data_IF_887368309281
#
_entry.id   IF_887368309281
#
_cell.length_a   1.000
_cell.length_b   1.000
_cell.length_c   1.000
_cell.angle_alpha   90.00
_cell.angle_beta   90.00
_cell.angle_gamma   90.00
#
_symmetry.space_group_name_H-M   'P 1'
#
loop_
_entity.id
_entity.type
_entity.pdbx_description
1 polymer ?
#
# COMPACT_ATOMS: atom_id res chain seq x y z
N UNK A 1 0.44 38.44 22.66
CA UNK A 1 -0.24 38.54 24.21
C UNK A 1 -1.41 39.28 24.35
N UNK A 2 -1.64 40.71 24.49
CA UNK A 2 -2.41 41.31 24.94
C UNK A 2 -3.71 41.30 24.22
N UNK A 3 -3.68 40.97 22.38
CA UNK A 3 -4.60 41.19 21.73
C UNK A 3 -5.26 39.33 22.03
N UNK A 4 -4.08 38.58 22.25
CA UNK A 4 -4.70 36.74 22.20
C UNK A 4 -5.86 37.15 23.86
N UNK A 5 -5.23 37.41 24.53
CA UNK A 5 -6.31 37.90 25.61
C UNK A 5 -7.83 38.23 25.72
N UNK A 6 -7.16 39.52 24.99
CA UNK A 6 -9.22 40.28 24.33
C UNK A 6 -9.87 39.32 23.24
N UNK A 7 -8.86 38.47 22.78
CA UNK A 7 -9.56 37.20 21.78
C UNK A 7 -10.23 36.27 22.45
N UNK A 8 -9.65 35.95 23.35
CA UNK A 8 -9.98 34.28 24.44
C UNK A 8 -10.96 35.03 25.40
N UNK A 9 -10.66 36.56 26.04
CA UNK A 9 -11.63 36.93 27.04
C UNK A 9 -13.03 36.86 26.41
N UNK A 10 -13.18 37.32 25.07
CA UNK A 10 -14.38 37.60 24.44
C UNK A 10 -14.85 36.02 24.15
N UNK A 11 -14.36 34.93 23.45
CA UNK A 11 -14.79 34.22 23.06
C UNK A 11 -15.40 32.91 24.25
N UNK A 12 -14.94 32.95 25.52
CA UNK A 12 -15.07 32.35 26.89
C UNK A 12 -15.96 32.93 27.78
N UNK A 13 -16.43 34.31 27.51
CA UNK A 13 -17.02 35.37 28.19
C UNK A 13 -16.09 35.34 29.98
N UNK A 14 -15.30 35.57 29.71
CA UNK A 14 -14.25 35.69 30.30
C UNK A 14 -13.71 37.22 31.07
N UNK A 15 -13.32 37.83 32.13
CA UNK A 15 -12.54 39.28 32.12
C UNK A 15 -11.15 38.85 31.59
N UNK A 16 -10.61 39.71 31.04
CA UNK A 16 -9.10 39.60 30.66
C UNK A 16 -7.99 39.50 31.88
N UNK A 17 -8.68 40.15 32.97
CA UNK A 17 -8.13 40.13 34.28
C UNK A 17 -7.85 38.76 34.81
N UNK A 18 -8.37 37.88 34.48
CA UNK A 18 -8.61 36.43 35.10
C UNK A 18 -7.86 35.44 33.91
N UNK A 19 -7.29 35.84 32.83
CA UNK A 19 -6.67 35.29 32.15
C UNK A 19 -5.09 35.42 32.31
N UNK A 20 -4.72 33.69 33.15
CA UNK A 20 -3.18 34.00 33.40
C UNK A 20 -2.35 34.09 32.20
N UNK A 21 -1.21 35.11 31.91
CA UNK A 21 -0.19 34.67 30.99
C UNK A 21 -0.49 33.37 30.39
N UNK A 22 -0.11 32.32 31.87
CA UNK A 22 0.87 31.51 31.43
C UNK A 22 0.11 30.30 30.67
N UNK A 23 -1.30 30.49 30.61
CA UNK A 23 -2.26 29.57 30.03
C UNK A 23 -2.55 29.90 28.46
N UNK A 24 -2.21 31.16 28.20
CA UNK A 24 -2.31 31.70 26.42
C UNK A 24 -1.82 30.64 25.56
N UNK A 25 -0.92 30.50 25.37
CA UNK A 25 0.37 29.48 24.78
C UNK A 25 -1.14 27.70 24.57
N UNK A 26 -1.21 27.63 25.98
CA UNK A 26 -2.02 26.20 25.93
C UNK A 26 -3.66 26.40 25.19
N UNK A 27 -4.21 27.83 25.84
CA UNK A 27 -5.70 28.16 25.30
C UNK A 27 -5.59 27.99 23.47
N UNK A 28 -4.54 29.37 23.08
CA UNK A 28 -4.30 29.62 21.34
C UNK A 28 -3.74 27.81 20.74
N UNK A 29 -3.45 26.99 21.29
CA UNK A 29 -3.22 25.56 20.78
C UNK A 29 -4.40 24.98 20.83
N UNK A 30 -5.15 24.68 22.20
CA UNK A 30 -6.42 23.69 22.24
C UNK A 30 -7.22 24.74 21.06
N UNK A 31 -7.55 25.62 20.73
CA UNK A 31 -8.51 26.71 20.27
C UNK A 31 -7.82 26.37 18.36
N UNK A 32 -6.53 25.94 17.78
CA UNK A 32 -6.48 25.72 16.38
C UNK A 32 -6.57 24.04 16.50
N UNK A 33 -6.51 23.28 17.61
CA UNK A 33 -7.05 21.91 17.69
C UNK A 33 -8.40 21.85 17.60
N UNK A 34 -9.22 22.42 18.36
CA UNK A 34 -10.59 22.77 18.17
C UNK A 34 -10.93 23.00 16.63
N UNK A 35 -10.65 24.21 16.22
CA UNK A 35 -10.80 24.37 14.70
C UNK A 35 -10.74 23.05 13.39
N UNK A 36 -9.71 22.81 13.76
CA UNK A 36 -9.43 21.76 13.20
C UNK A 36 -9.88 20.34 13.18
N UNK A 37 -9.98 20.31 14.08
CA UNK A 37 -11.26 19.09 14.55
C UNK A 37 -12.22 19.19 14.18
N UNK A 38 -12.97 20.58 14.58
CA UNK A 38 -14.56 20.87 13.55
C UNK A 38 -14.68 20.96 11.88
N UNK A 39 -13.18 21.64 11.59
CA UNK A 39 -13.40 21.09 9.76
C UNK A 39 -12.94 19.96 9.50
N UNK A 40 -12.25 19.24 10.24
CA UNK A 40 -12.25 17.38 9.82
C UNK A 40 -13.69 16.87 10.27
N UNK A 41 -14.12 16.77 11.33
CA UNK A 41 -16.20 16.72 11.45
C UNK A 41 -16.44 17.43 10.17
N UNK A 42 -16.29 18.25 9.71
CA UNK A 42 -17.57 18.59 8.86
C UNK A 42 -16.90 18.17 7.61
N UNK A 43 -15.55 17.82 7.44
CA UNK A 43 -15.01 17.07 5.90
C UNK A 43 -15.73 15.50 5.85
N UNK A 44 -15.62 15.24 7.57
CA UNK A 44 -16.12 13.76 7.37
C UNK A 44 -17.62 13.77 6.96
N UNK A 45 -18.88 14.50 7.85
CA UNK A 45 -20.17 14.40 7.28
C UNK A 45 -20.11 15.04 6.27
N UNK A 46 -19.35 15.79 5.71
CA UNK A 46 -19.74 15.81 3.87
C UNK A 46 -19.62 14.89 3.41
N UNK A 47 -18.21 14.19 3.52
CA UNK A 47 -18.11 12.85 2.93
C UNK A 47 -18.79 11.69 2.92
N UNK A 48 -19.57 11.95 4.22
CA UNK A 48 -20.40 10.58 4.73
C UNK A 48 -22.02 10.76 3.99
N UNK A 49 -22.33 12.40 3.67
CA UNK A 49 -23.48 12.74 3.23
C UNK A 49 -23.78 12.42 1.89
N UNK A 50 -22.47 12.67 1.02
CA UNK A 50 -22.33 12.69 -0.28
C UNK A 50 -22.28 10.99 -0.59
N UNK A 51 -21.54 10.09 0.13
CA UNK A 51 -21.81 8.56 -0.19
C UNK A 51 -23.41 8.39 0.03
N UNK A 52 -24.06 8.90 0.89
CA UNK A 52 -25.16 8.42 1.25
C UNK A 52 -25.85 8.78 -0.01
N UNK A 53 -25.89 10.39 0.15
CA UNK A 53 -27.01 10.55 -1.56
C UNK A 53 -26.74 9.95 -2.81
N UNK A 54 -25.40 9.40 -2.92
CA UNK A 54 -25.00 8.61 -4.17
C UNK A 54 -25.74 7.38 -3.91
N UNK A 55 -25.83 7.01 -2.71
CA UNK A 55 -26.47 5.23 -2.73
C UNK A 55 -28.11 5.20 -2.98
N UNK A 56 -28.54 6.63 -2.08
CA UNK A 56 -30.14 6.83 -2.01
C UNK A 56 -30.60 7.45 -3.85
N UNK A 57 -29.52 7.86 -4.26
CA UNK A 57 -29.98 8.44 -5.74
C UNK A 57 -29.47 7.93 -7.10
N UNK A 58 -28.27 6.69 -6.93
CA UNK A 58 -28.10 5.82 -7.72
C UNK A 58 -29.03 4.91 -8.07
N UNK A 59 -28.66 4.54 -9.50
CA UNK A 59 -29.92 3.07 -9.56
C UNK A 59 -29.16 1.49 -8.91
N UNK A 60 -30.42 1.16 -8.44
CA UNK A 60 -29.61 -0.70 -8.20
C UNK A 60 -28.39 -0.83 -8.76
N UNK A 61 -28.61 -1.03 -9.79
CA UNK A 61 -27.61 -1.57 -11.15
C UNK A 61 -26.00 -0.82 -10.55
N UNK A 62 -25.93 0.49 -10.81
CA UNK A 62 -25.34 1.17 -10.41
C UNK A 62 -24.23 0.67 -9.15
N UNK A 63 -25.03 0.74 -8.06
CA UNK A 63 -24.79 0.44 -6.19
C UNK A 63 -23.95 -0.66 -6.34
N UNK A 64 -25.06 -1.88 -7.29
CA UNK A 64 -24.37 -3.76 -7.68
C UNK A 64 -23.08 -3.27 -8.35
N UNK A 65 -23.02 -2.98 -9.31
CA UNK A 65 -21.68 -2.66 -10.55
C UNK A 65 -20.55 -2.20 -9.33
N UNK A 66 -21.14 -1.08 -9.21
CA UNK A 66 -19.37 -0.64 -8.06
C UNK A 66 -19.30 -1.24 -7.02
N UNK A 67 -20.04 -2.26 -6.21
CA UNK A 67 -19.80 -3.06 -5.07
C UNK A 67 -18.97 -4.15 -5.78
N UNK A 68 -19.45 -5.10 -6.77
CA UNK A 68 -19.24 -6.03 -7.38
C UNK A 68 -17.40 -5.81 -8.60
N UNK A 69 -17.51 -4.27 -8.67
CA UNK A 69 -16.17 -3.43 -9.49
C UNK A 69 -15.39 -3.52 -8.65
N UNK A 70 -15.69 -3.40 -7.48
CA UNK A 70 -14.14 -3.20 -6.00
C UNK A 70 -13.81 -4.84 -5.50
N UNK A 71 -14.61 -5.69 -5.94
CA UNK A 71 -14.62 -7.03 -5.89
C UNK A 71 -13.99 -7.99 -6.92
N UNK A 72 -14.21 -7.85 -8.22
CA UNK A 72 -13.45 -7.98 -9.26
C UNK A 72 -12.28 -7.91 -9.04
N UNK A 73 -11.80 -6.70 -8.87
CA UNK A 73 -10.50 -6.14 -8.93
C UNK A 73 -9.64 -6.26 -8.14
N UNK A 74 -10.18 -6.61 -6.80
CA UNK A 74 -9.46 -7.32 -5.33
C UNK A 74 -8.88 -8.72 -5.74
N UNK A 75 -10.09 -9.35 -6.27
CA UNK A 75 -9.59 -10.82 -7.05
C UNK A 75 -8.52 -11.15 -7.98
N UNK A 76 -8.34 -9.59 -8.99
CA UNK A 76 -8.40 -9.80 -9.94
C UNK A 76 -6.50 -9.68 -9.65
N UNK A 77 -6.46 -8.77 -8.56
CA UNK A 77 -4.81 -8.74 -7.72
C UNK A 77 -4.58 -9.64 -7.11
N UNK A 78 -5.38 -10.71 -6.80
CA UNK A 78 -4.77 -11.40 -6.14
C UNK A 78 -4.13 -12.66 -6.80
N UNK A 79 -5.18 -13.23 -7.62
CA UNK A 79 -4.37 -13.54 -9.16
C UNK A 79 -3.32 -13.25 -9.74
N UNK A 80 -3.61 -12.17 -10.55
CA UNK A 80 -1.73 -12.09 -10.94
C UNK A 80 -0.64 -12.21 -9.56
N UNK A 81 -1.30 -11.79 -8.73
CA UNK A 81 -0.07 -11.64 -7.17
C UNK A 81 0.47 -12.70 -7.05
N UNK A 82 -0.42 -14.01 -7.32
CA UNK A 82 -0.28 -15.58 -6.90
C UNK A 82 0.57 -15.73 -8.55
N UNK A 83 0.18 -15.31 -9.75
CA UNK A 83 0.52 -15.99 -11.04
C UNK A 83 2.37 -15.57 -10.63
N UNK A 84 2.77 -14.30 -10.27
CA UNK A 84 3.95 -13.43 -10.28
C UNK A 84 4.99 -14.35 -8.85
N UNK A 85 4.06 -14.35 -8.02
CA UNK A 85 5.04 -15.70 -6.95
C UNK A 85 5.03 -16.57 -7.59
N UNK A 86 4.41 -17.71 -8.13
CA UNK A 86 4.67 -18.87 -8.56
C UNK A 86 5.51 -19.04 -9.95
N UNK A 87 5.64 -17.74 -10.76
CA UNK A 87 6.67 -17.61 -11.61
C UNK A 87 8.38 -16.99 -11.00
N UNK A 88 8.11 -16.32 -10.17
CA UNK A 88 9.29 -16.06 -9.36
C UNK A 88 10.40 -17.62 -8.53
N UNK A 89 9.35 -18.48 -7.76
CA UNK A 89 9.74 -19.37 -7.16
C UNK A 89 10.00 -20.36 -8.37
N UNK A 90 9.62 -20.74 -9.15
CA UNK A 90 9.61 -21.59 -10.89
C UNK A 90 10.94 -20.98 -11.05
N UNK A 91 11.86 -19.78 -11.46
CA UNK A 91 12.49 -19.19 -11.89
C UNK A 91 13.77 -19.62 -10.49
N UNK A 92 13.33 -19.64 -9.66
CA UNK A 92 14.69 -19.67 -8.50
C UNK A 92 14.93 -21.10 -8.56
N UNK A 93 13.90 -22.03 -8.45
CA UNK A 93 13.91 -23.30 -8.74
C UNK A 93 15.12 -24.16 -9.96
N UNK A 94 14.62 -22.94 -10.77
CA UNK A 94 15.30 -23.74 -12.24
C UNK A 94 16.78 -22.88 -12.11
N UNK A 95 17.33 -21.92 -11.31
CA UNK A 95 18.57 -20.83 -11.05
C UNK A 95 19.49 -21.63 -10.34
N UNK A 96 18.00 -22.26 -8.93
CA UNK A 96 19.09 -23.32 -8.17
C UNK A 96 19.93 -24.75 -8.66
N UNK A 97 18.78 -25.19 -9.67
CA UNK A 97 19.11 -26.44 -10.22
C UNK A 97 20.64 -26.61 -11.13
N UNK A 98 20.54 -25.01 -11.60
CA UNK A 98 21.22 -24.51 -12.73
C UNK A 98 22.89 -24.44 -12.16
N UNK A 99 22.99 -24.02 -11.09
CA UNK A 99 24.19 -23.55 -9.89
C UNK A 99 24.52 -25.07 -9.20
N UNK A 100 23.76 -25.81 -8.81
CA UNK A 100 24.03 -27.32 -8.99
C UNK A 100 24.64 -27.82 -9.62
N UNK A 101 24.67 -27.59 -10.94
CA UNK A 101 25.46 -28.63 -12.22
C UNK A 101 26.89 -27.53 -12.57
N UNK A 102 26.87 -26.45 -11.93
CA UNK A 102 28.00 -25.13 -12.45
C UNK A 102 29.48 -25.51 -11.59
N UNK A 103 30.08 -25.86 -11.93
CA UNK A 103 31.29 -26.38 -11.39
C UNK A 103 32.43 -24.77 -11.67
N UNK A 104 32.36 -24.22 -10.57
CA UNK A 104 33.54 -22.82 -10.91
C UNK A 104 35.31 -23.39 -10.66
N UNK A 105 35.94 -22.77 -11.47
CA UNK A 105 37.60 -23.41 -11.62
C UNK A 105 38.11 -21.86 -11.29
N UNK A 106 38.71 -22.23 -10.07
CA UNK A 106 39.28 -21.05 -9.95
C UNK A 106 40.94 -20.55 -10.81
N UNK A 107 41.30 -21.65 -11.11
CA UNK A 107 42.51 -21.34 -12.19
C UNK A 107 42.16 -20.75 -13.15
N UNK A 108 41.01 -21.09 -13.70
CA UNK A 108 40.80 -20.09 -15.64
C UNK A 108 39.77 -19.53 -15.31
N UNK A 109 39.12 -19.05 -14.06
CA UNK A 109 38.12 -18.35 -13.36
C UNK A 109 36.89 -18.42 -14.45
N UNK A 110 36.81 -19.61 -15.06
CA UNK A 110 35.47 -19.82 -15.76
C UNK A 110 34.75 -20.64 -15.33
N UNK A 111 33.52 -20.87 -15.54
CA UNK A 111 32.18 -21.82 -15.05
C UNK A 111 32.34 -22.66 -15.83
N UNK A 112 31.88 -23.93 -15.69
CA UNK A 112 31.67 -25.24 -16.59
C UNK A 112 30.86 -26.20 -15.95
N UNK A 113 29.92 -26.66 -16.97
CA UNK A 113 28.78 -27.45 -16.64
C UNK A 113 29.50 -28.83 -16.72
N UNK A 114 29.67 -30.07 -16.25
CA UNK A 114 30.25 -31.10 -16.28
C UNK A 114 28.83 -32.30 -17.25
N UNK A 115 29.46 -32.57 -18.60
CA UNK A 115 28.86 -33.27 -19.46
C UNK A 115 27.88 -34.40 -18.95
N UNK A 116 28.51 -34.95 -17.80
CA UNK A 116 28.80 -36.43 -16.78
C UNK A 116 26.94 -36.70 -16.38
N UNK A 117 26.70 -34.90 -16.00
CA UNK A 117 25.00 -34.55 -15.43
C UNK A 117 24.33 -34.49 -16.54
N UNK A 118 24.54 -33.92 -17.46
CA UNK A 118 23.38 -33.87 -18.15
C UNK A 118 23.69 -34.13 -19.92
N UNK A 119 22.26 -33.75 -20.40
CA UNK A 119 21.82 -34.29 -21.89
C UNK A 119 21.60 -33.25 -22.81
N UNK A 120 22.18 -32.30 -23.65
CA UNK A 120 21.63 -31.46 -24.34
C UNK A 120 20.62 -32.19 -25.58
N UNK A 121 19.54 -31.89 -25.24
CA UNK A 121 18.11 -32.43 -25.77
C UNK A 121 17.80 -31.24 -27.06
N UNK A 122 17.59 -31.21 -28.54
CA UNK A 122 17.18 -30.38 -29.77
C UNK A 122 15.93 -31.45 -30.41
N UNK A 123 15.13 -31.52 -29.42
CA UNK A 123 13.72 -31.99 -30.38
C UNK A 123 12.61 -31.36 -30.56
N UNK A 124 12.13 -31.26 -31.30
CA UNK A 124 10.51 -31.02 -31.68
C UNK A 124 9.94 -30.82 -30.41
N UNK A 125 10.16 -31.32 -29.81
CA UNK A 125 8.75 -31.29 -28.64
C UNK A 125 9.74 -30.85 -27.24
N UNK A 126 10.89 -30.75 -27.39
CA UNK A 126 11.92 -30.11 -26.17
C UNK A 126 13.32 -30.22 -26.55
N UNK A 127 13.26 -28.35 -26.82
CA UNK A 127 15.12 -27.74 -26.54
C UNK A 127 15.32 -27.43 -25.18
N UNK A 128 16.45 -27.36 -25.12
CA UNK A 128 17.28 -27.54 -23.63
C UNK A 128 18.09 -28.49 -22.66
N UNK A 129 18.28 -28.72 -21.92
CA UNK A 129 19.83 -29.31 -21.13
C UNK A 129 19.02 -30.00 -20.14
N UNK A 130 18.74 -31.69 -20.05
CA UNK A 130 18.11 -32.17 -19.32
C UNK A 130 19.21 -32.94 -18.33
N UNK A 131 19.09 -32.86 -16.79
CA UNK A 131 19.90 -33.27 -15.83
C UNK A 131 19.58 -35.33 -16.53
N UNK A 132 20.47 -35.94 -16.24
CA UNK A 132 20.88 -37.53 -16.53
C UNK A 132 20.43 -37.35 -14.99
N UNK A 133 19.59 -38.45 -14.12
CA UNK A 133 19.33 -38.94 -13.11
C UNK A 133 20.58 -40.16 -12.92
#
# INVERSE_FOLDING_TARGET
MQKDKVYFARKFGVAEKDIVPEFLPVLIVSDQLAESTQALIEKVNGSITTHQHFYDKASPWAVFMNRWGWGAWAFLGLVIFSFLLMFFSTNRQKLAQLESVMIYNDSTKTYFIDRRFYKVVNTKSKKGIELIP
#
